data_IF_810842336131
#
_entry.id   IF_810842336131
#
_cell.length_a   1.000
_cell.length_b   1.000
_cell.length_c   1.000
_cell.angle_alpha   90.00
_cell.angle_beta   90.00
_cell.angle_gamma   90.00
#
_symmetry.space_group_name_H-M   'P 1'
#
loop_
_entity.id
_entity.type
_entity.pdbx_description
1 polymer ?
#
# COMPACT_ATOMS: atom_id res chain seq x y z
N UNK A 1 -17.49 -7.68 20.00
CA UNK A 1 -16.84 -7.61 21.74
C UNK A 1 -15.91 -6.84 21.49
N UNK A 2 -15.50 -6.19 22.17
CA UNK A 2 -14.41 -5.05 21.87
C UNK A 2 -13.06 -5.69 22.45
N UNK A 3 -11.79 -5.96 21.58
CA UNK A 3 -10.56 -5.69 21.58
C UNK A 3 -10.19 -4.08 22.35
N UNK A 4 -10.10 -4.18 23.42
CA UNK A 4 -9.49 -3.05 23.51
C UNK A 4 -8.35 -3.14 24.03
N UNK A 5 -7.47 -2.04 23.29
CA UNK A 5 -6.09 -1.70 23.20
C UNK A 5 -5.67 -2.28 24.74
N UNK A 6 -4.66 -3.17 24.84
CA UNK A 6 -4.62 -3.66 26.34
C UNK A 6 -3.50 -2.40 27.16
N UNK A 7 -3.40 -1.27 26.40
CA UNK A 7 -2.49 -0.40 27.27
C UNK A 7 -2.57 1.07 27.13
N UNK A 8 -3.54 1.52 26.63
CA UNK A 8 -4.04 3.25 26.45
C UNK A 8 -2.40 4.08 26.54
N UNK A 9 -1.52 3.69 26.55
CA UNK A 9 -0.60 5.06 26.31
C UNK A 9 0.60 3.90 25.50
N UNK A 10 1.80 4.94 24.98
CA UNK A 10 2.67 4.38 24.21
C UNK A 10 4.03 4.03 25.45
N UNK A 11 4.51 2.98 24.64
CA UNK A 11 5.70 2.19 25.21
C UNK A 11 7.11 2.25 24.04
N UNK A 12 7.84 2.62 24.43
CA UNK A 12 9.35 2.91 23.55
C UNK A 12 10.43 1.36 24.27
N UNK A 13 11.41 1.60 23.47
CA UNK A 13 12.22 0.74 24.14
C UNK A 13 12.22 -0.52 24.07
N UNK A 14 10.81 -1.09 23.31
CA UNK A 14 10.32 -2.75 23.49
C UNK A 14 11.41 -3.51 22.91
N UNK A 15 12.01 -4.66 22.81
CA UNK A 15 11.46 -6.25 21.65
C UNK A 15 10.59 -5.77 20.85
N UNK A 16 11.20 -6.41 19.52
CA UNK A 16 9.79 -6.97 19.26
C UNK A 16 10.47 -8.03 18.36
N UNK A 17 9.84 -8.94 17.77
CA UNK A 17 9.80 -10.44 16.95
C UNK A 17 8.64 -10.58 16.16
N UNK A 18 8.85 -11.01 15.24
CA UNK A 18 7.27 -11.79 14.04
C UNK A 18 7.61 -13.55 14.18
N UNK A 19 6.39 -13.78 14.71
CA UNK A 19 6.18 -15.08 15.13
C UNK A 19 5.42 -15.68 13.62
N UNK A 20 5.17 -16.93 13.22
CA UNK A 20 4.25 -17.80 12.19
C UNK A 20 4.15 -16.39 11.14
N UNK A 21 4.72 -15.61 10.53
CA UNK A 21 4.29 -14.86 9.45
C UNK A 21 3.30 -13.62 9.86
N UNK A 22 2.16 -14.02 10.95
CA UNK A 22 1.57 -13.10 11.10
C UNK A 22 1.08 -12.39 12.32
N UNK A 23 2.26 -12.93 13.25
CA UNK A 23 2.00 -12.32 14.66
C UNK A 23 3.01 -11.51 15.22
N UNK A 24 2.79 -10.21 15.49
CA UNK A 24 3.87 -9.16 16.19
C UNK A 24 4.24 -9.57 17.69
N UNK A 25 4.63 -9.97 18.41
CA UNK A 25 5.09 -10.34 19.61
C UNK A 25 6.41 -8.56 20.03
N UNK A 26 5.48 -7.91 21.04
CA UNK A 26 6.43 -6.96 21.71
C UNK A 26 6.46 -7.66 23.20
N UNK A 27 8.00 -7.15 23.60
CA UNK A 27 8.57 -7.90 24.87
C UNK A 27 8.61 -6.76 25.71
N UNK A 28 8.54 -6.54 26.88
CA UNK A 28 8.95 -5.19 27.84
C UNK A 28 8.45 -3.74 27.17
N UNK A 29 9.55 -2.99 27.26
CA UNK A 29 9.46 -1.31 26.83
C UNK A 29 9.14 -0.78 28.77
N UNK A 30 9.13 0.97 28.57
CA UNK A 30 9.19 1.48 28.68
C UNK A 30 7.84 2.86 28.96
N UNK A 31 7.38 3.12 30.06
CA UNK A 31 6.44 4.08 29.82
C UNK A 31 6.07 4.69 31.59
N UNK A 32 6.83 5.42 31.44
CA UNK A 32 6.85 6.08 33.19
C UNK A 32 7.50 5.25 34.38
N UNK A 33 7.29 3.45 34.03
CA UNK A 33 8.07 2.82 34.76
C UNK A 33 8.54 1.43 33.67
N UNK A 34 9.41 0.98 34.17
CA UNK A 34 9.86 -0.36 32.93
C UNK A 34 8.60 -1.73 33.40
N UNK A 35 8.25 -1.93 32.03
CA UNK A 35 7.74 -3.51 31.91
C UNK A 35 8.21 -4.18 31.38
N UNK A 36 7.42 -5.55 31.70
CA UNK A 36 7.64 -6.63 31.56
C UNK A 36 6.69 -7.61 30.99
N UNK A 37 6.07 -6.95 29.89
CA UNK A 37 4.78 -7.24 29.67
C UNK A 37 5.06 -8.03 28.36
N UNK A 38 4.44 -9.26 27.69
CA UNK A 38 4.25 -9.72 26.59
C UNK A 38 3.10 -9.00 25.95
N UNK A 39 3.15 -8.89 24.53
CA UNK A 39 2.00 -8.18 23.63
C UNK A 39 1.94 -9.23 22.79
N UNK A 40 0.99 -9.80 22.13
CA UNK A 40 0.89 -10.57 20.72
C UNK A 40 0.09 -9.97 19.91
N UNK A 41 -0.20 -9.39 18.58
CA UNK A 41 -0.70 -8.85 17.48
C UNK A 41 -0.69 -10.35 16.85
N UNK A 42 -1.89 -10.89 16.34
CA UNK A 42 -2.47 -11.48 15.42
C UNK A 42 -2.76 -10.48 14.02
N UNK A 43 -2.36 -9.90 13.39
CA UNK A 43 -2.75 -9.60 11.69
C UNK A 43 -3.23 -11.01 11.36
N UNK A 44 -4.61 -10.05 10.30
CA UNK A 44 -5.63 -10.87 9.89
C UNK A 44 -4.83 -10.96 8.53
N UNK A 45 -5.02 -11.83 7.59
CA UNK A 45 -4.80 -12.49 6.65
C UNK A 45 -4.86 -11.55 5.43
N UNK A 46 -5.10 -10.88 6.00
CA UNK A 46 -5.52 -9.24 4.39
C UNK A 46 -4.01 -8.52 4.33
N UNK A 47 -3.20 -8.28 6.60
CA UNK A 47 -2.75 -7.35 5.95
C UNK A 47 -1.25 -8.33 6.48
N UNK A 48 -1.02 -9.55 6.94
CA UNK A 48 -0.44 -10.22 6.71
C UNK A 48 -0.73 -11.87 6.94
N UNK A 49 0.27 -12.63 5.73
CA UNK A 49 -0.49 -14.20 5.79
C UNK A 49 0.54 -15.06 6.05
N UNK A 50 -0.32 -15.95 6.85
CA UNK A 50 0.92 -17.52 7.20
C UNK A 50 1.06 -17.93 5.79
N UNK A 51 1.96 -18.62 5.91
CA UNK A 51 2.17 -20.00 4.85
C UNK A 51 1.32 -21.11 4.88
N UNK A 52 0.13 -20.99 3.63
CA UNK A 52 -0.67 -22.23 3.95
C UNK A 52 -2.42 -20.79 3.89
N UNK A 53 -2.54 -19.55 4.36
CA UNK A 53 -3.69 -19.17 4.59
C UNK A 53 -4.44 -19.25 2.92
N UNK A 54 -5.30 -19.43 3.00
CA UNK A 54 -6.23 -19.26 1.85
C UNK A 54 -7.00 -17.92 1.70
N UNK A 55 -6.61 -16.86 1.97
CA UNK A 55 -7.17 -15.59 1.61
C UNK A 55 -8.20 -15.41 -0.08
N UNK A 56 -9.11 -16.21 0.45
CA UNK A 56 -10.42 -15.85 -0.79
C UNK A 56 -11.87 -14.63 -0.48
N UNK A 57 -10.90 -13.54 -1.28
CA UNK A 57 -11.23 -12.29 -1.93
C UNK A 57 -13.04 -12.22 -1.71
N UNK A 58 -13.44 -13.54 -2.75
CA UNK A 58 -14.76 -13.30 -2.74
C UNK A 58 -15.59 -13.77 -1.40
N UNK A 59 -15.68 -14.59 -0.52
CA UNK A 59 -16.52 -14.94 0.84
C UNK A 59 -15.81 -13.80 1.41
N UNK A 60 -15.12 -12.33 1.41
CA UNK A 60 -15.24 -11.11 1.99
C UNK A 60 -16.26 -10.31 1.46
N UNK A 61 -15.91 -10.51 -0.07
CA UNK A 61 -16.55 -9.35 -1.00
C UNK A 61 -17.99 -9.53 -1.16
N UNK A 62 -18.26 -10.43 -1.01
CA UNK A 62 -20.15 -11.22 -0.86
C UNK A 62 -20.36 -10.52 0.48
N UNK A 63 -19.90 -10.61 1.33
CA UNK A 63 -21.06 -9.97 2.85
C UNK A 63 -20.84 -8.71 2.71
N UNK A 64 -20.68 -8.08 1.22
CA UNK A 64 -21.21 -6.38 1.24
C UNK A 64 -22.53 -6.28 -0.10
N UNK A 65 -23.54 -5.49 0.66
CA UNK A 65 -24.80 -5.81 -0.19
C UNK A 65 -25.07 -4.48 -0.73
N UNK A 66 -24.23 -3.64 -0.90
CA UNK A 66 -24.12 -2.26 -1.52
C UNK A 66 -23.31 -1.72 -2.33
N UNK A 67 -23.13 -1.33 -3.61
CA UNK A 67 -22.43 -0.22 -3.89
C UNK A 67 -21.21 0.48 -2.97
N UNK A 68 -21.56 1.41 -2.05
CA UNK A 68 -20.61 2.28 -1.23
C UNK A 68 -19.68 1.19 -0.18
N UNK A 69 -20.64 0.08 0.27
CA UNK A 69 -19.97 -0.81 0.85
C UNK A 69 -18.86 -1.54 1.02
N UNK A 70 -19.29 -2.18 -0.78
CA UNK A 70 -18.09 -2.87 -1.22
C UNK A 70 -16.95 -1.94 -2.27
N UNK A 71 -17.21 -0.92 -2.42
CA UNK A 71 -16.11 -0.11 -2.81
C UNK A 71 -15.19 0.60 -2.24
N UNK A 72 -15.61 0.93 -0.68
CA UNK A 72 -14.63 1.46 -0.04
C UNK A 72 -13.64 0.01 0.96
N UNK A 73 -14.06 -0.80 0.15
CA UNK A 73 -13.22 -2.26 0.44
C UNK A 73 -12.28 -2.19 -0.61
N UNK A 74 -11.13 -2.07 -0.47
CA UNK A 74 -9.63 -2.25 -1.21
C UNK A 74 -9.60 -3.39 -2.69
N UNK A 75 -10.19 -4.15 -1.92
CA UNK A 75 -10.05 -5.75 -2.06
C UNK A 75 -11.25 -6.39 -3.29
N UNK A 76 -12.22 -4.91 -3.21
CA UNK A 76 -13.66 -5.59 -3.55
C UNK A 76 -13.66 -4.52 -4.76
N UNK A 77 -14.92 -4.80 -5.47
CA UNK A 77 -15.49 -4.26 -6.64
C UNK A 77 -16.98 -4.19 -6.84
N UNK A 78 -17.80 -3.62 -7.09
CA UNK A 78 -19.13 -4.00 -7.65
C UNK A 78 -19.24 -3.75 -9.00
N UNK A 79 -20.69 -5.03 -9.36
CA UNK A 79 -20.90 -5.15 -10.50
C UNK A 79 -22.41 -4.73 -10.33
N UNK A 80 -22.69 -3.57 -11.44
CA UNK A 80 -23.73 -3.17 -11.50
C UNK A 80 -24.87 -3.81 -12.51
N UNK A 81 -24.54 -4.64 -12.87
CA UNK A 81 -25.50 -5.73 -14.31
C UNK A 81 -25.95 -6.92 -13.12
N UNK A 82 -24.83 -7.11 -12.12
CA UNK A 82 -25.31 -8.38 -11.62
C UNK A 82 -25.92 -8.17 -9.91
N UNK A 83 -25.54 -7.02 -9.23
CA UNK A 83 -25.95 -6.00 -8.30
C UNK A 83 -25.48 -6.42 -7.17
N UNK A 84 -23.74 -6.70 -7.29
CA UNK A 84 -23.22 -8.13 -6.84
C UNK A 84 -21.74 -7.63 -6.40
N UNK A 85 -21.22 -7.65 -5.51
CA UNK A 85 -20.07 -7.33 -5.10
C UNK A 85 -18.73 -8.25 -5.45
N UNK A 86 -17.99 -8.13 -6.06
CA UNK A 86 -17.00 -9.61 -6.48
C UNK A 86 -15.57 -8.94 -5.85
N UNK A 87 -14.60 -9.81 -5.82
CA UNK A 87 -12.91 -9.65 -5.47
C UNK A 87 -12.42 -8.88 -6.48
N UNK A 88 -11.87 -7.55 -6.32
CA UNK A 88 -11.60 -7.09 -7.11
C UNK A 88 -10.79 -7.81 -8.54
N UNK A 89 -10.01 -8.62 -8.29
CA UNK A 89 -8.92 -9.83 -9.42
C UNK A 89 -9.72 -10.10 -10.39
N UNK A 90 -11.37 -10.81 -10.16
CA UNK A 90 -11.96 -11.47 -10.77
C UNK A 90 -12.93 -10.46 -11.80
N UNK A 91 -12.39 -9.77 -12.00
CA UNK A 91 -13.41 -8.60 -12.86
C UNK A 91 -14.03 -9.13 -14.55
N UNK A 92 -13.52 -10.34 -14.42
CA UNK A 92 -14.11 -11.30 -15.47
C UNK A 92 -15.41 -11.68 -14.84
N UNK A 93 -15.98 -11.82 -13.87
CA UNK A 93 -16.88 -12.49 -13.47
C UNK A 93 -18.12 -11.71 -13.52
N UNK A 94 -17.58 -9.98 -13.63
CA UNK A 94 -18.91 -9.07 -13.75
C UNK A 94 -18.97 -9.21 -15.33
N UNK A 95 -20.54 -8.76 -15.62
CA UNK A 95 -21.16 -9.07 -17.00
C UNK A 95 -20.67 -7.29 -17.81
N UNK A 96 -20.56 -6.42 -16.51
CA UNK A 96 -20.02 -5.42 -17.13
C UNK A 96 -18.71 -5.32 -16.46
N UNK A 97 -18.27 -3.62 -16.47
CA UNK A 97 -16.73 -3.17 -16.10
C UNK A 97 -17.42 -2.72 -14.50
N UNK A 98 -16.27 -3.85 -13.61
CA UNK A 98 -16.15 -3.62 -11.79
C UNK A 98 -16.11 -2.28 -12.05
N UNK A 99 -17.22 -1.96 -10.91
CA UNK A 99 -16.87 -0.46 -10.61
C UNK A 99 -16.10 -0.83 -9.23
N UNK A 100 -14.86 0.01 -9.26
CA UNK A 100 -13.35 0.25 -8.11
C UNK A 100 -13.53 1.47 -7.70
N UNK A 101 -13.18 1.86 -6.19
CA UNK A 101 -12.62 3.09 -5.60
C UNK A 101 -10.82 2.66 -6.42
N UNK A 102 -10.15 3.82 -6.91
CA UNK A 102 -8.62 4.00 -6.96
C UNK A 102 -8.40 3.39 -5.47
N UNK A 103 -7.41 2.56 -5.23
CA UNK A 103 -6.20 2.31 -3.75
C UNK A 103 -5.27 3.08 -4.27
N UNK A 104 -5.23 3.95 -3.69
CA UNK A 104 -4.04 4.78 -4.30
C UNK A 104 -2.62 3.96 -3.68
N UNK A 105 -2.66 2.91 -3.06
CA UNK A 105 -1.69 2.16 -2.65
C UNK A 105 -0.89 2.87 -1.37
N UNK A 106 0.23 2.42 -1.09
CA UNK A 106 1.12 3.20 -0.29
C UNK A 106 2.14 4.10 -0.98
N UNK A 107 2.35 4.45 -2.30
CA UNK A 107 3.01 5.02 -2.50
C UNK A 107 2.80 6.62 -2.65
N UNK A 108 1.60 7.20 -2.65
CA UNK A 108 1.31 8.51 -2.91
C UNK A 108 1.75 8.80 -1.32
N UNK A 109 1.79 8.28 -0.35
CA UNK A 109 1.74 9.04 0.92
C UNK A 109 2.79 9.14 1.15
N UNK A 110 3.98 8.93 0.38
CA UNK A 110 5.63 8.67 0.19
C UNK A 110 5.95 10.19 -0.24
N UNK A 111 6.24 11.13 0.84
CA UNK A 111 7.11 11.86 0.41
C UNK A 111 8.76 12.33 0.10
N UNK A 112 9.56 11.50 0.32
CA UNK A 112 10.37 10.97 0.11
C UNK A 112 11.38 9.84 -0.81
N UNK A 113 12.58 10.14 -1.78
CA UNK A 113 12.96 9.61 -2.32
C UNK A 113 13.39 8.17 -1.83
N UNK A 114 13.87 8.33 -1.12
CA UNK A 114 14.58 6.62 -0.15
C UNK A 114 13.19 5.67 0.51
N UNK A 115 12.50 7.02 0.99
CA UNK A 115 11.19 6.76 1.75
C UNK A 115 10.34 5.72 0.81
N UNK A 116 10.29 6.01 -0.64
CA UNK A 116 9.11 5.51 -1.67
C UNK A 116 9.72 4.31 -2.05
N UNK A 117 11.02 3.99 -2.23
CA UNK A 117 11.73 3.04 -3.11
C UNK A 117 12.44 2.24 -1.98
N UNK A 118 12.15 2.36 -0.79
CA UNK A 118 12.36 1.14 0.17
C UNK A 118 11.37 0.17 0.82
N UNK A 119 9.98 0.42 0.19
CA UNK A 119 9.01 -0.26 0.68
C UNK A 119 8.88 -1.88 -0.34
N UNK A 120 9.46 -1.33 -1.26
CA UNK A 120 9.35 -2.68 -2.19
C UNK A 120 9.70 -4.02 -1.61
N UNK A 121 9.59 -5.04 -1.04
CA UNK A 121 10.18 -5.89 -0.57
C UNK A 121 11.01 -6.58 -1.42
N UNK A 122 12.24 -7.68 -1.41
CA UNK A 122 13.45 -7.51 -2.33
C UNK A 122 13.01 -9.24 -2.90
N UNK A 123 12.08 -9.56 -2.11
CA UNK A 123 11.32 -11.29 -2.71
C UNK A 123 10.31 -10.68 -2.97
N UNK A 124 9.80 -11.48 -4.08
CA UNK A 124 7.68 -11.35 -3.84
C UNK A 124 7.39 -12.13 -3.23
N UNK A 125 6.61 -11.75 -2.16
CA UNK A 125 6.14 -12.40 -1.16
C UNK A 125 4.81 -13.40 -2.04
N UNK A 126 5.29 -14.85 -2.07
CA UNK A 126 4.62 -16.10 -2.61
C UNK A 126 3.74 -16.36 -1.81
N UNK A 127 2.97 -15.55 -0.78
CA UNK A 127 1.99 -15.82 -0.13
C UNK A 127 0.45 -14.59 -0.15
N UNK A 128 1.29 -13.75 -0.66
CA UNK A 128 0.33 -12.63 -0.42
C UNK A 128 -0.80 -12.34 -1.39
N UNK A 129 -1.72 -12.69 -1.04
CA UNK A 129 -3.42 -12.61 -1.92
C UNK A 129 -4.08 -11.30 -1.68
N UNK A 130 -3.43 -10.39 -1.21
CA UNK A 130 -4.63 -9.08 -1.25
C UNK A 130 -4.11 -8.85 -2.87
N UNK A 131 -4.95 -7.60 -2.73
CA UNK A 131 -5.21 -6.57 -4.25
C UNK A 131 -4.34 -5.81 -4.54
N UNK A 132 -3.67 -5.36 -3.68
CA UNK A 132 -2.19 -4.30 -3.30
C UNK A 132 -1.30 -5.10 -3.99
N UNK A 133 -0.40 -6.70 -3.69
CA UNK A 133 0.19 -7.34 -4.10
C UNK A 133 -0.09 -7.67 -5.49
N UNK A 134 -1.59 -8.38 -6.03
CA UNK A 134 -1.24 -8.61 -7.28
C UNK A 134 -1.43 -8.01 -8.18
N UNK A 135 -1.76 -6.35 -7.78
CA UNK A 135 -1.70 -5.42 -8.79
C UNK A 135 -0.30 -4.43 -8.43
N UNK A 136 0.66 -5.30 -7.75
CA UNK A 136 1.84 -4.76 -7.38
C UNK A 136 1.90 -2.72 -6.96
N UNK A 137 0.91 -2.74 -6.04
CA UNK A 137 0.61 -1.50 -5.54
C UNK A 137 1.84 -1.03 -5.02
N UNK A 138 3.28 -2.07 -4.50
CA UNK A 138 4.16 -1.69 -3.50
C UNK A 138 5.18 -1.63 -4.30
N UNK A 139 5.16 -1.87 -5.37
CA UNK A 139 6.42 -1.01 -6.59
C UNK A 139 5.93 0.12 -6.93
N UNK A 140 6.92 1.07 -6.40
CA UNK A 140 7.05 2.65 -6.21
C UNK A 140 7.95 3.19 -7.19
N UNK A 141 8.14 4.29 -7.72
CA UNK A 141 8.75 4.51 -9.09
C UNK A 141 8.83 6.42 -7.76
N UNK A 142 9.82 7.10 -7.99
CA UNK A 142 10.14 8.31 -7.45
C UNK A 142 10.17 9.40 -9.01
N UNK A 143 9.65 9.95 -8.65
CA UNK A 143 9.45 11.28 -10.03
C UNK A 143 9.90 12.33 -9.43
N UNK A 144 11.24 12.77 -9.55
CA UNK A 144 12.09 14.29 -9.10
C UNK A 144 11.80 15.30 -8.91
N UNK A 145 11.16 15.61 -10.35
CA UNK A 145 10.25 17.16 -11.02
C UNK A 145 9.30 17.10 -9.97
N UNK A 146 8.70 16.77 -9.38
CA UNK A 146 7.31 16.57 -8.73
C UNK A 146 7.75 16.76 -7.80
N UNK A 147 8.62 15.58 -6.84
CA UNK A 147 9.03 15.17 -5.87
C UNK A 147 8.13 14.02 -5.47
N UNK A 148 7.51 13.17 -6.30
CA UNK A 148 6.06 12.57 -5.81
C UNK A 148 6.79 11.19 -6.11
N UNK A 149 5.94 10.15 -4.97
CA UNK A 149 6.10 8.79 -5.13
C UNK A 149 4.40 8.70 -5.82
N UNK A 150 5.11 7.48 -6.62
CA UNK A 150 3.82 6.77 -7.85
C UNK A 150 3.94 5.14 -8.07
N UNK A 151 2.88 4.93 -8.02
CA UNK A 151 2.89 3.25 -8.38
C UNK A 151 3.66 2.95 -10.20
N UNK A 152 4.92 1.88 -10.11
CA UNK A 152 4.99 1.80 -11.55
C UNK A 152 4.23 1.47 -12.55
N UNK A 153 3.16 1.48 -12.25
CA UNK A 153 1.92 0.68 -13.46
C UNK A 153 1.12 2.03 -13.07
N UNK A 154 1.39 3.45 -13.09
CA UNK A 154 0.34 4.26 -13.29
C UNK A 154 0.97 5.40 -14.19
N UNK A 155 -0.36 5.19 -15.00
CA UNK A 155 0.12 5.80 -16.16
C UNK A 155 -0.49 7.13 -16.25
N UNK A 156 -1.42 8.04 -14.77
CA UNK A 156 -1.83 9.21 -14.90
C UNK A 156 -1.15 9.85 -14.01
N UNK A 157 0.02 10.97 -14.88
CA UNK A 157 0.99 11.31 -14.31
C UNK A 157 2.37 11.21 -14.56
N UNK A 158 2.88 10.65 -15.65
CA UNK A 158 4.02 10.59 -15.66
C UNK A 158 5.09 11.76 -15.07
N UNK A 159 6.24 10.94 -14.87
CA UNK A 159 6.84 11.88 -14.58
C UNK A 159 7.52 13.18 -16.03
N UNK A 160 7.19 14.87 -15.16
CA UNK A 160 7.41 15.63 -16.49
C UNK A 160 5.94 15.97 -17.33
N UNK A 161 5.36 15.51 -17.31
CA UNK A 161 4.13 16.12 -18.18
C UNK A 161 3.23 16.96 -17.20
N UNK A 162 2.96 17.95 -18.36
CA UNK A 162 2.40 19.41 -18.51
C UNK A 162 1.62 19.90 -17.35
N UNK A 163 0.99 19.08 -16.76
CA UNK A 163 -0.33 18.54 -15.83
C UNK A 163 0.27 19.52 -14.21
N UNK A 164 1.24 18.85 -14.17
CA UNK A 164 2.52 18.31 -13.00
C UNK A 164 3.21 19.33 -12.67
N UNK A 165 3.68 19.97 -13.10
CA UNK A 165 4.55 21.35 -13.32
C UNK A 165 3.84 22.63 -12.69
N UNK A 166 4.40 23.25 -11.95
CA UNK A 166 3.70 24.39 -11.42
C UNK A 166 3.76 25.73 -12.55
N UNK A 167 4.73 25.39 -13.24
CA UNK A 167 4.75 26.41 -14.58
C UNK A 167 3.81 26.04 -15.63
N UNK A 168 3.20 24.61 -15.53
CA UNK A 168 2.33 24.43 -17.15
C UNK A 168 3.04 24.71 -18.27
N UNK A 169 4.40 24.62 -18.47
CA UNK A 169 5.00 24.49 -18.95
C UNK A 169 6.06 23.08 -19.43
N UNK A 170 5.55 22.55 -20.40
CA UNK A 170 5.96 21.30 -20.60
C UNK A 170 7.69 21.32 -21.23
N UNK A 171 8.54 20.85 -20.90
CA UNK A 171 9.75 20.72 -21.54
C UNK A 171 10.70 21.47 -20.85
N UNK A 172 10.18 22.37 -19.55
CA UNK A 172 11.53 22.75 -19.25
C UNK A 172 12.68 21.94 -18.30
N UNK A 173 12.01 20.90 -18.12
CA UNK A 173 13.05 19.56 -17.72
C UNK A 173 13.10 18.22 -18.68
N UNK A 174 12.97 18.63 -20.42
CA UNK A 174 13.34 18.02 -21.37
C UNK A 174 11.54 17.28 -21.55
N UNK A 175 11.56 16.20 -22.91
CA UNK A 175 10.44 15.88 -23.28
C UNK A 175 10.17 14.50 -22.04
N UNK A 176 11.03 14.14 -20.92
CA UNK A 176 10.33 12.55 -20.15
C UNK A 176 10.97 13.63 -18.83
N UNK A 177 10.50 13.56 -17.98
CA UNK A 177 11.22 13.55 -16.45
C UNK A 177 12.20 12.35 -16.28
N UNK A 178 12.56 12.64 -14.90
CA UNK A 178 13.38 11.79 -14.16
C UNK A 178 12.76 10.70 -13.41
N UNK A 179 12.16 9.35 -13.34
CA UNK A 179 11.87 8.92 -12.84
C UNK A 179 12.90 7.99 -11.67
N UNK A 180 13.16 8.10 -10.30
CA UNK A 180 13.97 6.62 -10.03
C UNK A 180 13.44 5.37 -9.18
N UNK A 181 14.10 4.35 -9.82
CA UNK A 181 13.41 3.12 -9.38
C UNK A 181 14.44 2.29 -8.36
N UNK A 182 15.32 2.81 -8.11
CA UNK A 182 16.22 2.04 -7.20
C UNK A 182 16.84 3.37 -6.31
N UNK A 183 16.78 2.94 -4.64
CA UNK A 183 17.08 3.85 -3.63
C UNK A 183 18.14 4.00 -3.50
N UNK A 184 19.72 3.59 -4.32
CA UNK A 184 20.31 3.92 -4.66
C UNK A 184 21.11 4.93 -5.34
N UNK A 185 19.98 5.41 -6.21
CA UNK A 185 19.85 6.69 -6.37
C UNK A 185 19.88 7.93 -6.60
N UNK A 186 18.90 7.75 -5.41
CA UNK A 186 18.07 9.15 -4.44
C UNK A 186 18.86 9.88 -4.43
N UNK A 187 20.68 9.63 -3.51
CA UNK A 187 21.74 10.15 -3.55
C UNK A 187 22.22 10.97 -4.76
N UNK A 188 22.11 10.40 -5.59
CA UNK A 188 22.90 11.09 -7.03
C UNK A 188 22.00 12.04 -7.78
N UNK A 189 20.65 11.22 -7.80
CA UNK A 189 19.57 11.89 -9.02
C UNK A 189 18.71 12.27 -8.34
N UNK A 190 18.28 12.05 -7.08
CA UNK A 190 16.93 13.20 -6.38
C UNK A 190 17.42 14.80 -6.39
N UNK A 191 17.56 15.49 -7.24
CA UNK A 191 18.50 17.02 -7.12
C UNK A 191 17.49 17.59 -7.99
N UNK A 192 16.90 18.13 -7.18
CA UNK A 192 15.39 18.94 -7.94
C UNK A 192 16.58 20.30 -8.60
N UNK A 193 16.03 20.48 -10.25
CA UNK A 193 16.65 21.90 -10.56
C UNK A 193 15.90 22.81 -10.57
N UNK A 194 16.57 24.25 -9.98
CA UNK A 194 16.23 25.21 -8.77
C UNK A 194 17.60 25.90 -8.20
N UNK A 195 17.43 27.08 -8.27
CA UNK A 195 18.71 27.65 -7.15
C UNK A 195 19.06 27.32 -5.93
#
# INVERSE_FOLDING_TARGET
PGNSYPKKQGVFGHAAALRNGNTLIFVGGYHGNVNADLLAYTLPPTVAGKEGDVYESESMCARHHGLSECTLDPECGWCSADETCYGRTLGVNCTTNLQTTRCPGICPTLSHCHACLLQAPETPLNHSQSVAHKLDLYKCNWCVQNARCHHINDNFGTCGVREDVPSQMAGWWGEKGIEISDAKECKTSDKRPGP
#
